data_IF_847828556626
#
_entry.id   IF_847828556626
#
_cell.length_a   1.000
_cell.length_b   1.000
_cell.length_c   1.000
_cell.angle_alpha   90.00
_cell.angle_beta   90.00
_cell.angle_gamma   90.00
#
_symmetry.space_group_name_H-M   'P 1'
#
loop_
_entity.id
_entity.type
_entity.pdbx_description
1 polymer ?
#
# COMPACT_ATOMS: atom_id res chain seq x y z
N UNK A 1 -21.83 12.85 4.20
CA UNK A 1 -22.03 12.64 2.82
C UNK A 1 -22.72 12.95 1.86
N UNK A 2 -23.00 12.76 0.93
CA UNK A 2 -23.41 13.30 -0.40
C UNK A 2 -24.87 13.53 -0.15
N UNK A 3 -25.71 14.08 1.14
CA UNK A 3 -26.78 14.17 0.67
C UNK A 3 -25.74 15.94 1.55
N UNK A 4 -25.63 15.90 2.57
CA UNK A 4 -24.61 17.18 3.09
C UNK A 4 -23.91 17.65 2.50
N UNK A 5 -22.84 17.24 1.73
CA UNK A 5 -22.24 17.82 0.46
C UNK A 5 -22.55 18.66 -0.46
N UNK A 6 -24.01 18.18 -0.69
CA UNK A 6 -25.25 18.79 -1.61
C UNK A 6 -25.93 20.25 -1.70
N UNK A 7 -26.71 19.62 0.06
CA UNK A 7 -26.84 21.05 0.68
C UNK A 7 -26.01 21.97 0.94
N UNK A 8 -24.57 21.46 0.77
CA UNK A 8 -23.67 22.84 1.17
C UNK A 8 -22.90 23.69 -0.05
N UNK A 9 -23.53 22.50 -1.30
CA UNK A 9 -23.01 23.38 -2.28
C UNK A 9 -24.17 23.80 -3.15
N UNK A 10 -25.19 23.64 -2.57
CA UNK A 10 -26.15 24.28 -2.99
C UNK A 10 -26.44 26.02 -1.96
N UNK A 11 -25.66 25.70 -1.16
CA UNK A 11 -25.53 27.23 -0.30
C UNK A 11 -24.39 28.29 -1.01
N UNK A 12 -22.98 26.93 -1.42
CA UNK A 12 -21.97 27.95 -1.50
C UNK A 12 -21.90 28.33 -2.98
N UNK A 13 -23.62 27.76 -3.72
CA UNK A 13 -22.92 27.86 -5.16
C UNK A 13 -22.46 27.19 -6.24
N UNK A 14 -22.25 26.08 -5.40
CA UNK A 14 -20.63 25.41 -6.43
C UNK A 14 -21.31 23.80 -6.76
N UNK A 15 -21.53 23.32 -7.57
CA UNK A 15 -22.12 21.78 -7.79
C UNK A 15 -20.77 21.11 -6.97
N UNK A 16 -21.42 20.04 -6.02
CA UNK A 16 -20.84 19.39 -5.26
C UNK A 16 -21.02 18.38 -6.36
N UNK A 17 -19.20 18.05 -6.76
CA UNK A 17 -19.00 17.20 -7.50
C UNK A 17 -19.24 15.79 -5.86
N UNK A 18 -19.53 14.48 -6.88
CA UNK A 18 -19.44 13.19 -5.46
C UNK A 18 -17.81 12.44 -6.44
N UNK A 19 -16.97 13.01 -5.32
CA UNK A 19 -16.01 12.80 -5.76
C UNK A 19 -15.82 11.24 -5.54
N UNK A 20 -15.12 9.93 -6.14
CA UNK A 20 -15.31 8.81 -5.77
C UNK A 20 -14.67 8.57 -4.41
N UNK A 21 -15.54 7.41 -3.62
CA UNK A 21 -15.18 6.53 -2.39
C UNK A 21 -13.84 6.19 -2.48
N UNK A 22 -12.67 6.93 -1.46
CA UNK A 22 -11.41 6.60 -1.32
C UNK A 22 -11.49 5.43 0.03
N UNK A 23 -10.50 4.65 0.23
CA UNK A 23 -10.13 3.66 1.26
C UNK A 23 -8.08 3.85 0.84
N UNK A 24 -8.21 3.73 2.51
CA UNK A 24 -6.71 3.74 2.66
C UNK A 24 -5.97 1.82 2.38
N UNK A 25 -4.89 2.09 1.56
CA UNK A 25 -4.43 0.54 0.83
C UNK A 25 -2.65 0.49 1.51
N UNK A 26 -2.66 -0.37 1.59
CA UNK A 26 -0.86 -0.50 2.46
C UNK A 26 -0.17 -1.07 1.49
N UNK A 27 0.90 -0.46 1.25
CA UNK A 27 1.43 -1.02 -0.52
C UNK A 27 2.95 -2.27 0.11
N UNK A 28 2.33 -3.26 0.72
CA UNK A 28 3.16 -4.19 1.41
C UNK A 28 2.16 -5.71 1.81
N UNK A 29 2.96 -7.13 1.18
CA UNK A 29 2.19 -7.80 0.88
C UNK A 29 3.15 -8.86 2.25
N UNK A 30 4.76 -8.22 2.54
CA UNK A 30 5.59 -9.29 3.00
C UNK A 30 4.93 -9.47 4.74
N UNK A 31 4.28 -10.24 4.35
CA UNK A 31 4.19 -11.06 6.17
C UNK A 31 5.38 -11.78 7.17
N UNK A 32 5.16 -11.97 7.92
CA UNK A 32 6.15 -12.87 8.42
C UNK A 32 6.85 -14.08 7.78
N UNK A 33 6.08 -14.79 7.14
CA UNK A 33 6.39 -15.95 6.60
C UNK A 33 6.94 -15.86 5.23
N UNK A 34 6.43 -14.43 4.82
CA UNK A 34 6.67 -13.85 3.21
C UNK A 34 8.24 -13.07 3.23
N UNK A 35 8.44 -12.56 4.30
CA UNK A 35 9.52 -11.24 4.69
C UNK A 35 10.47 -12.04 5.30
N UNK A 36 11.93 -12.20 4.58
CA UNK A 36 12.67 -12.54 5.90
C UNK A 36 13.23 -11.71 6.67
N UNK A 37 13.52 -11.48 8.02
CA UNK A 37 14.78 -11.07 9.13
C UNK A 37 15.75 -11.28 9.23
N UNK A 38 16.48 -9.99 9.72
CA UNK A 38 18.18 -10.16 9.78
C UNK A 38 18.28 -10.50 11.10
N UNK A 39 17.62 -10.21 12.23
CA UNK A 39 18.06 -10.14 13.35
C UNK A 39 16.37 -10.45 13.73
N UNK A 40 16.42 -10.69 15.14
CA UNK A 40 15.06 -10.12 16.75
C UNK A 40 15.47 -9.45 17.09
N UNK A 41 14.29 -8.89 16.93
CA UNK A 41 14.29 -7.33 17.75
C UNK A 41 13.26 -7.03 19.02
N UNK A 42 13.92 -7.21 20.21
CA UNK A 42 13.83 -7.14 21.41
C UNK A 42 13.28 -5.90 22.08
N UNK A 43 13.47 -4.71 21.39
CA UNK A 43 12.75 -3.53 21.78
C UNK A 43 11.46 -3.17 22.00
N UNK A 44 11.26 -1.52 22.09
CA UNK A 44 9.91 -0.91 21.75
C UNK A 44 9.25 -1.63 20.80
N UNK A 45 8.19 -1.61 20.34
CA UNK A 45 7.23 -2.16 19.22
C UNK A 45 6.37 -0.44 18.99
N UNK A 46 7.40 0.10 18.18
CA UNK A 46 7.17 1.46 17.51
C UNK A 46 7.43 1.49 15.91
N UNK A 47 6.78 1.89 14.93
CA UNK A 47 7.39 1.71 13.92
C UNK A 47 8.39 3.08 13.55
N UNK A 48 8.29 4.07 14.32
CA UNK A 48 8.87 5.58 14.31
C UNK A 48 10.18 5.23 15.29
N UNK A 49 10.25 4.29 16.09
CA UNK A 49 11.86 4.19 16.92
C UNK A 49 12.69 3.95 15.96
N UNK A 50 11.80 2.50 15.23
CA UNK A 50 13.10 1.80 14.02
C UNK A 50 13.57 2.79 13.18
N UNK A 51 13.12 3.84 13.38
CA UNK A 51 14.40 4.76 12.52
C UNK A 51 16.25 4.53 12.95
N UNK A 52 16.15 4.97 14.31
CA UNK A 52 16.98 4.27 15.23
C UNK A 52 18.18 2.78 15.50
N UNK A 53 17.16 2.22 14.86
CA UNK A 53 17.86 0.59 14.86
C UNK A 53 18.23 0.19 13.23
N UNK A 54 19.10 -1.24 13.20
CA UNK A 54 19.96 -1.24 12.27
C UNK A 54 19.18 -1.38 11.28
N UNK A 55 19.24 -1.47 9.83
CA UNK A 55 18.54 -1.45 8.44
C UNK A 55 17.13 -0.40 8.62
N UNK A 56 16.33 -0.06 10.08
CA UNK A 56 15.38 0.97 9.99
C UNK A 56 14.26 -0.46 10.41
N UNK A 57 14.95 -1.16 11.41
CA UNK A 57 13.61 -2.20 11.97
C UNK A 57 14.24 -4.45 11.33
N UNK A 58 13.90 -4.94 12.02
CA UNK A 58 14.55 -6.11 11.68
C UNK A 58 14.48 -7.03 10.91
N UNK A 59 13.08 -6.50 9.67
CA UNK A 59 12.95 -7.61 8.22
C UNK A 59 13.99 -6.70 7.28
N UNK A 60 14.67 -7.44 6.41
CA UNK A 60 15.41 -7.44 5.65
C UNK A 60 15.00 -6.46 4.36
N UNK A 61 14.13 -6.44 4.21
CA UNK A 61 13.17 -5.03 3.18
C UNK A 61 13.46 -4.11 4.12
N UNK A 62 14.37 -3.12 3.62
CA UNK A 62 14.12 -2.16 4.16
C UNK A 62 12.84 -0.99 3.56
N UNK A 63 12.22 -1.61 3.05
CA UNK A 63 10.66 -0.70 2.54
C UNK A 63 9.71 -1.56 2.84
N UNK A 64 9.79 -2.43 3.83
CA UNK A 64 8.48 -3.21 3.87
C UNK A 64 7.95 -2.44 5.38
N UNK A 65 6.53 -3.18 5.59
CA UNK A 65 5.81 -2.84 6.99
C UNK A 65 6.20 -3.60 8.13
N UNK A 66 6.30 -3.21 9.18
CA UNK A 66 7.44 -3.54 10.13
C UNK A 66 6.33 -4.33 11.33
N UNK A 67 5.12 -3.64 11.09
CA UNK A 67 3.66 -4.44 11.78
C UNK A 67 3.63 -4.21 13.44
N UNK A 68 4.38 -2.90 14.11
CA UNK A 68 4.54 -2.39 15.11
C UNK A 68 2.72 -1.16 15.09
N UNK A 69 2.23 -1.17 14.50
CA UNK A 69 0.93 -0.53 14.50
C UNK A 69 0.71 0.83 14.84
N UNK A 70 2.03 1.75 14.48
CA UNK A 70 1.53 3.26 14.85
C UNK A 70 -0.09 3.52 14.24
N UNK A 71 -0.21 2.92 12.75
CA UNK A 71 -1.08 3.36 11.72
C UNK A 71 -2.31 2.83 12.20
N UNK A 72 -2.29 1.81 13.14
CA UNK A 72 -3.71 1.27 14.27
C UNK A 72 -3.87 2.41 15.09
N UNK A 73 -2.96 2.54 15.91
CA UNK A 73 -2.77 3.44 16.97
C UNK A 73 -3.58 4.64 16.31
N UNK A 74 -3.30 5.29 15.23
CA UNK A 74 -3.70 6.59 14.67
C UNK A 74 -5.14 6.78 13.98
N UNK A 75 -5.81 5.22 14.27
CA UNK A 75 -7.22 5.17 12.95
C UNK A 75 -8.21 5.17 14.34
N UNK A 76 -9.00 6.63 14.23
CA UNK A 76 -10.17 6.86 14.88
C UNK A 76 -11.43 5.65 14.34
N UNK A 77 -11.58 4.86 13.45
CA UNK A 77 -12.39 4.39 13.24
C UNK A 77 -12.28 2.86 12.98
N UNK A 78 -11.18 2.36 13.63
CA UNK A 78 -10.50 1.03 13.74
C UNK A 78 -10.51 0.03 13.09
N UNK A 79 -10.33 0.64 11.44
CA UNK A 79 -10.38 0.30 10.31
C UNK A 79 -9.29 -0.21 9.73
N UNK A 80 -8.18 -0.35 10.47
CA UNK A 80 -6.65 -0.82 10.54
C UNK A 80 -6.02 -1.91 11.21
N UNK A 81 -6.10 -3.42 11.27
CA UNK A 81 -5.71 -3.57 11.93
C UNK A 81 -3.93 -4.67 11.46
N UNK A 82 -2.86 -4.89 12.13
CA UNK A 82 -2.06 -5.69 12.05
C UNK A 82 -2.05 -7.10 11.96
N UNK A 83 -2.09 -7.99 10.54
CA UNK A 83 -2.55 -9.51 10.40
C UNK A 83 -1.28 -9.78 10.52
N UNK A 84 -0.54 -11.05 10.64
CA UNK A 84 0.70 -11.29 9.91
C UNK A 84 1.72 -10.64 9.99
N UNK A 85 2.10 -9.87 10.95
CA UNK A 85 3.08 -8.39 10.81
C UNK A 85 2.78 -7.29 9.85
N UNK A 86 1.72 -7.49 9.50
CA UNK A 86 1.51 -6.54 8.17
C UNK A 86 0.19 -5.45 8.53
N UNK A 87 0.53 -4.45 8.08
CA UNK A 87 -0.89 -3.50 8.29
C UNK A 87 -2.18 -4.09 7.10
N UNK A 88 -3.46 -4.28 7.59
CA UNK A 88 -4.56 -4.43 6.82
C UNK A 88 -5.67 -3.74 7.32
N UNK A 89 -5.85 -3.20 5.73
CA UNK A 89 -7.23 -1.92 6.39
C UNK A 89 -8.76 -3.01 5.76
N UNK A 90 -9.53 -2.67 6.95
CA UNK A 90 -11.13 -2.80 6.21
C UNK A 90 -11.51 -1.49 5.09
N UNK A 91 -11.87 -1.91 4.06
CA UNK A 91 -12.11 -0.62 3.01
C UNK A 91 -13.70 -0.32 3.47
N UNK A 92 -14.51 -0.70 4.28
CA UNK A 92 -15.95 -0.21 4.58
C UNK A 92 -16.22 0.46 5.94
N UNK A 93 -14.60 0.05 6.67
CA UNK A 93 -15.05 0.91 8.24
C UNK A 93 -14.09 2.24 7.57
N UNK A 94 -12.87 2.21 6.47
CA UNK A 94 -12.01 3.24 6.56
C UNK A 94 -13.15 4.40 6.11
N UNK A 95 -12.66 5.65 6.54
CA UNK A 95 -13.37 6.91 6.24
C UNK A 95 -12.48 7.66 5.35
N UNK A 96 -11.45 7.09 5.04
CA UNK A 96 -10.10 7.95 3.80
C UNK A 96 -9.41 9.02 4.75
N UNK A 97 -9.63 8.95 5.97
CA UNK A 97 -9.00 10.76 6.37
C UNK A 97 -7.69 10.74 6.77
N UNK A 98 -6.42 10.03 6.56
CA UNK A 98 -5.60 10.08 6.19
C UNK A 98 -4.31 9.80 6.81
N UNK A 99 -4.93 9.55 8.18
CA UNK A 99 -4.37 9.67 9.61
C UNK A 99 -3.17 8.86 9.63
N UNK A 100 -3.85 7.28 8.93
CA UNK A 100 -2.68 6.41 9.35
C UNK A 100 -1.49 6.71 7.91
N UNK A 101 -1.87 7.47 6.79
CA UNK A 101 -0.74 7.56 5.78
C UNK A 101 0.22 8.99 6.68
N UNK A 102 -0.38 9.61 7.23
CA UNK A 102 0.61 10.66 7.98
C UNK A 102 1.49 9.33 8.99
N UNK A 103 0.39 8.86 9.78
CA UNK A 103 1.84 8.10 10.92
C UNK A 103 2.47 6.95 10.65
N UNK A 104 2.70 7.07 9.21
CA UNK A 104 3.08 5.57 8.79
C UNK A 104 5.01 6.10 8.24
N UNK A 105 5.92 5.66 8.92
CA UNK A 105 7.27 6.45 8.76
C UNK A 105 8.00 6.03 7.56
N UNK A 106 7.17 4.85 7.38
CA UNK A 106 7.65 3.58 5.72
C UNK A 106 7.12 4.77 4.62
N UNK A 107 6.15 5.28 4.60
CA UNK A 107 5.14 5.79 3.78
C UNK A 107 4.52 4.78 2.88
N UNK A 108 4.65 3.34 3.31
CA UNK A 108 3.59 2.63 2.67
C UNK A 108 2.10 2.50 2.72
N UNK A 109 1.39 4.08 2.65
CA UNK A 109 -0.43 3.73 3.13
C UNK A 109 -0.37 4.72 2.08
N UNK A 110 -1.39 4.71 0.93
CA UNK A 110 -1.97 5.73 0.33
C UNK A 110 -3.48 5.62 0.31
N UNK A 111 -4.36 6.81 -0.38
CA UNK A 111 -5.65 6.16 -0.10
C UNK A 111 -6.08 6.26 -1.85
N UNK A 112 -6.48 5.49 -2.30
CA UNK A 112 -7.20 4.55 -3.61
C UNK A 112 -8.27 4.76 -4.01
N UNK A 113 -9.18 4.61 -5.22
CA UNK A 113 -10.40 4.66 -5.26
C UNK A 113 -10.60 2.75 -4.89
N UNK A 114 -11.91 3.03 -3.94
CA UNK A 114 -12.16 1.71 -3.39
C UNK A 114 -12.95 0.89 -4.72
N UNK A 115 -12.77 1.81 -6.27
CA UNK A 115 -13.31 0.62 -7.14
C UNK A 115 -11.70 0.41 -7.48
N UNK A 116 -10.90 0.61 -7.55
CA UNK A 116 -9.12 0.35 -7.90
C UNK A 116 -9.33 -1.21 -7.54
N UNK A 117 -9.19 -2.16 -8.79
CA UNK A 117 -9.10 -4.02 -9.21
C UNK A 117 -7.74 -4.11 -8.55
N UNK A 118 -6.67 -3.37 -9.05
CA UNK A 118 -5.79 -4.18 -9.44
C UNK A 118 -4.76 -2.65 -8.86
N UNK A 119 -3.81 -3.39 -7.84
CA UNK A 119 -2.85 -2.60 -6.86
C UNK A 119 -1.41 -2.98 -6.88
N UNK A 120 -0.45 -3.04 -6.51
CA UNK A 120 0.45 -3.34 -6.44
C UNK A 120 0.89 -3.45 -5.17
N UNK A 121 1.33 -4.46 -4.62
CA UNK A 121 1.01 -4.90 -2.96
C UNK A 121 2.47 -4.81 -2.41
N UNK A 122 3.39 -3.87 -2.83
CA UNK A 122 5.18 -3.65 -2.84
C UNK A 122 5.18 -2.40 -3.03
N UNK A 123 6.63 -2.12 -2.38
CA UNK A 123 7.48 -0.67 -2.20
C UNK A 123 8.76 -0.54 -1.99
N UNK A 124 9.27 -1.84 -2.59
CA UNK A 124 10.54 -2.33 -2.26
C UNK A 124 11.16 -1.33 -4.18
N UNK A 125 11.92 -0.63 -3.67
CA UNK A 125 12.97 -0.08 -4.59
C UNK A 125 14.23 -0.75 -5.12
N UNK A 126 14.62 -1.96 -4.33
CA UNK A 126 15.98 -2.91 -4.45
C UNK A 126 15.54 -3.35 -5.62
N UNK A 127 16.64 -3.84 -6.27
CA UNK A 127 16.97 -4.63 -7.25
C UNK A 127 16.70 -5.55 -7.11
N UNK A 128 16.07 -6.66 -8.17
CA UNK A 128 15.02 -7.86 -8.04
C UNK A 128 15.85 -8.97 -7.34
N UNK A 129 17.14 -8.91 -7.51
CA UNK A 129 18.11 -10.18 -7.24
C UNK A 129 18.05 -9.52 -5.49
N UNK A 130 18.25 -8.78 -5.07
CA UNK A 130 17.99 -8.26 -3.61
C UNK A 130 16.68 -8.35 -2.87
N UNK A 131 15.62 -8.07 -3.65
CA UNK A 131 14.20 -8.13 -3.28
C UNK A 131 13.78 -9.63 -3.45
N UNK A 132 14.23 -10.72 -4.13
CA UNK A 132 14.17 -11.98 -3.71
C UNK A 132 15.01 -12.57 -2.61
N UNK A 133 16.02 -11.89 -2.01
CA UNK A 133 16.50 -12.40 -1.02
C UNK A 133 16.19 -12.29 0.70
N UNK A 134 14.82 -10.97 0.78
CA UNK A 134 14.31 -10.16 1.19
C UNK A 134 13.11 -10.82 1.61
N UNK A 135 12.13 -11.15 0.09
CA UNK A 135 10.73 -11.70 0.83
C UNK A 135 10.53 -12.26 -0.65
N UNK A 136 9.93 -13.28 -0.21
CA UNK A 136 9.45 -14.25 -1.52
C UNK A 136 8.21 -13.53 -2.52
N UNK A 137 7.53 -12.81 -2.34
CA UNK A 137 6.48 -11.82 -2.75
C UNK A 137 6.80 -10.63 -3.10
N UNK A 138 7.80 -9.58 -3.09
CA UNK A 138 8.60 -8.72 -3.47
C UNK A 138 8.49 -8.16 -5.12
N UNK A 139 8.10 -6.69 -5.14
CA UNK A 139 8.27 -7.01 -7.21
C UNK A 139 9.43 -7.06 -7.29
N UNK A 140 9.96 -7.41 -8.59
CA UNK A 140 11.58 -7.90 -8.61
C UNK A 140 11.70 -6.84 -10.17
N UNK A 141 10.92 -6.32 -10.33
CA UNK A 141 11.23 -4.90 -11.58
C UNK A 141 11.42 -5.64 -12.78
N UNK A 142 10.55 -6.81 -13.33
CA UNK A 142 10.84 -7.66 -14.42
C UNK A 142 9.85 -6.68 -15.37
N UNK A 143 9.51 -5.34 -15.73
CA UNK A 143 8.48 -4.86 -16.62
C UNK A 143 7.18 -6.43 -17.16
N UNK A 144 6.69 -6.87 -16.88
CA UNK A 144 6.16 -7.60 -17.62
C UNK A 144 5.28 -7.54 -17.51
N UNK A 145 4.68 -6.86 -16.42
CA UNK A 145 3.11 -6.34 -16.18
C UNK A 145 2.76 -5.23 -16.90
N UNK A 146 4.24 -4.37 -17.20
CA UNK A 146 4.07 -2.95 -17.89
C UNK A 146 4.07 -3.45 -19.62
N UNK A 147 4.52 -4.39 -20.39
CA UNK A 147 4.55 -4.98 -21.60
C UNK A 147 3.43 -5.39 -22.05
N UNK A 148 2.42 -6.42 -20.58
CA UNK A 148 1.69 -6.48 -20.96
C UNK A 148 0.39 -6.14 -21.01
N UNK A 149 0.13 -4.59 -20.87
CA UNK A 149 -1.03 -3.90 -20.33
C UNK A 149 -1.57 -2.88 -21.46
N UNK A 150 -2.81 -3.58 -22.29
CA UNK A 150 -3.05 -2.96 -23.11
C UNK A 150 -3.88 -1.38 -23.36
N UNK A 151 -3.55 -0.95 -21.95
CA UNK A 151 -4.17 0.74 -21.61
C UNK A 151 -2.97 1.41 -21.38
N UNK A 152 -1.70 1.30 -21.44
CA UNK A 152 -0.57 1.77 -21.00
C UNK A 152 -0.36 2.72 -19.75
N UNK A 153 -1.17 1.74 -18.77
CA UNK A 153 -1.32 2.07 -17.56
C UNK A 153 -0.47 1.70 -16.04
N UNK A 154 0.54 0.71 -16.50
CA UNK A 154 1.37 -0.20 -15.59
C UNK A 154 2.83 0.66 -16.22
N UNK A 155 3.61 1.05 -15.14
CA UNK A 155 4.81 1.60 -15.59
C UNK A 155 5.97 1.21 -14.39
N UNK A 156 7.05 0.90 -14.69
CA UNK A 156 7.98 0.38 -13.89
C UNK A 156 8.97 1.33 -13.48
N UNK A 157 9.05 1.72 -12.20
CA UNK A 157 10.01 3.43 -11.86
C UNK A 157 10.53 2.68 -10.74
N UNK A 158 11.66 3.20 -11.10
CA UNK A 158 12.64 2.45 -9.71
C UNK A 158 12.62 1.03 -9.25
N UNK A 159 12.33 0.33 -10.09
CA UNK A 159 12.82 -1.30 -10.05
C UNK A 159 11.35 -1.60 -9.39
N UNK A 160 10.17 -1.01 -9.17
CA UNK A 160 8.91 -1.36 -8.55
C UNK A 160 7.94 -0.50 -9.80
N UNK A 161 6.78 -1.71 -10.20
CA UNK A 161 5.36 -1.54 -10.97
C UNK A 161 4.70 -0.48 -10.12
N UNK A 162 4.00 0.46 -10.82
CA UNK A 162 3.44 1.48 -10.37
C UNK A 162 2.02 1.22 -11.48
N UNK A 163 0.40 1.62 -11.28
CA UNK A 163 -0.35 1.48 -11.80
C UNK A 163 -1.24 2.74 -11.74
N UNK A 164 -1.60 3.22 -13.13
CA UNK A 164 -2.14 4.96 -12.55
C UNK A 164 -3.80 3.92 -12.97
N UNK A 165 -4.38 4.70 -11.87
CA UNK A 165 -6.33 3.80 -11.75
C UNK A 165 -6.74 4.57 -12.39
N UNK A 166 -6.30 5.77 -12.91
CA UNK A 166 -7.14 6.79 -14.15
C UNK A 166 -7.50 6.08 -15.68
N UNK A 167 -6.32 5.44 -16.33
CA UNK A 167 -5.80 5.13 -17.13
C UNK A 167 -6.57 3.59 -17.01
N UNK A 168 -6.62 2.68 -15.72
CA UNK A 168 -6.46 1.18 -15.85
C UNK A 168 -8.04 1.23 -16.18
N UNK A 169 -8.34 -0.01 -16.90
CA UNK A 169 -9.04 -0.77 -17.76
C UNK A 169 -9.84 -1.49 -16.92
N UNK A 170 -8.89 -2.00 -15.70
CA UNK A 170 -9.21 -3.36 -14.95
C UNK A 170 -9.57 -4.95 -15.62
N UNK A 171 -8.72 -4.79 -16.54
CA UNK A 171 -8.38 -6.04 -17.49
C UNK A 171 -7.73 -7.02 -16.79
N UNK A 172 -7.23 -6.77 -15.75
CA UNK A 172 -6.32 -8.22 -14.45
C UNK A 172 -5.49 -8.80 -15.65
N UNK A 173 -4.70 -7.97 -16.54
CA UNK A 173 -3.60 -8.58 -17.44
C UNK A 173 -2.69 -8.62 -16.50
N UNK A 174 -1.86 -7.42 -15.97
CA UNK A 174 -0.91 -7.28 -15.44
C UNK A 174 -0.59 -8.40 -13.95
N UNK A 175 -2.04 -8.78 -13.27
CA UNK A 175 -1.73 -9.57 -12.03
C UNK A 175 -1.98 -11.00 -12.30
N UNK A 176 -2.42 -11.67 -13.54
CA UNK A 176 -1.92 -12.56 -14.45
C UNK A 176 -0.73 -12.95 -15.07
N UNK A 177 -0.27 -12.18 -15.48
CA UNK A 177 1.45 -12.19 -15.85
C UNK A 177 2.51 -11.89 -14.60
N UNK A 178 2.26 -11.60 -13.35
CA UNK A 178 2.43 -10.98 -12.42
C UNK A 178 3.58 -12.46 -12.38
N UNK A 179 4.61 -12.90 -12.10
CA UNK A 179 5.57 -14.24 -11.61
C UNK A 179 5.73 -14.21 -10.09
N UNK A 180 5.30 -13.03 -9.30
CA UNK A 180 5.07 -12.90 -8.20
C UNK A 180 4.00 -12.78 -7.30
N UNK A 181 3.40 -12.88 -8.19
CA UNK A 181 1.38 -12.82 -7.46
C UNK A 181 1.37 -11.60 -6.84
N UNK A 182 2.13 -9.82 -6.87
CA UNK A 182 2.30 -9.05 -5.71
C UNK A 182 1.11 -8.14 -6.38
N UNK A 183 0.29 -8.43 -7.43
CA UNK A 183 -0.74 -7.29 -8.18
C UNK A 183 -2.16 -8.14 -7.80
N UNK A 184 -3.04 -7.54 -6.88
CA UNK A 184 -4.43 -7.52 -6.72
C UNK A 184 -5.51 -7.61 -7.97
#
# INVERSE_FOLDING_TARGET
GAPVAAIIGEIMGVKAEEGERKAAFVKCAGTCEKANQDYEYTGIQDCAAMAFVPNGGPKSCNYGCLGYGNCVKACPFDAIHVVDGVAVVDKDACKACGKCVAACPKHLIELLPVSAKHIVQCSSKDKGKDVMKACSVGCIGCHLCEKNCPADAVHVVDNIAYIDQEKCTKCGLCAEKCPKKIIL
#
